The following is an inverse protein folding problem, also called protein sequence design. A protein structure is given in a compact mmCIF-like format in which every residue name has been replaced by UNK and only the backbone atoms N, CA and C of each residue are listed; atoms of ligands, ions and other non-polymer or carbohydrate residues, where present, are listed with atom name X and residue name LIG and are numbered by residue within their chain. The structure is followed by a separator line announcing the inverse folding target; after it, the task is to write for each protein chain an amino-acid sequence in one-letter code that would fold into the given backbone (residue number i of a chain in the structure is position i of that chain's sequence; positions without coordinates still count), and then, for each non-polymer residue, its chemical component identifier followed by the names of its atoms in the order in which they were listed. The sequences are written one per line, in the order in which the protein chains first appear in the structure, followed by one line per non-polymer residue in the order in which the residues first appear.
data_IF_102784963944
#
_entry.id   IF_102784963944
#
_cell.length_a   1.000
_cell.length_b   1.000
_cell.length_c   1.000
_cell.angle_alpha   90.00
_cell.angle_beta   90.00
_cell.angle_gamma   90.00
#
_symmetry.space_group_name_H-M   'P 1'
#
loop_
_entity.id
_entity.type
_entity.pdbx_description
1 polymer ?
#
# COMPACT_ATOMS: atom_id res chain seq x y z
N UNK A 1 -17.97 -14.45 -17.09
CA UNK A 1 -18.04 -12.62 -16.68
C UNK A 1 -19.26 -11.91 -17.14
N UNK A 2 -19.60 -11.13 -16.24
CA UNK A 2 -20.96 -10.89 -16.93
C UNK A 2 -20.70 -9.18 -17.09
N UNK A 3 -21.47 -8.75 -17.99
CA UNK A 3 -21.08 -7.02 -18.51
C UNK A 3 -20.93 -6.27 -17.13
N UNK A 4 -21.55 -6.17 -15.71
CA UNK A 4 -21.44 -5.63 -14.53
C UNK A 4 -20.09 -6.00 -14.44
N UNK A 5 -19.87 -7.16 -13.96
CA UNK A 5 -18.60 -7.50 -13.58
C UNK A 5 -17.13 -6.65 -14.61
N UNK A 6 -17.12 -6.59 -15.81
CA UNK A 6 -16.34 -5.88 -16.77
C UNK A 6 -16.45 -4.38 -16.11
N UNK A 7 -17.43 -3.61 -16.10
CA UNK A 7 -17.58 -2.64 -16.03
C UNK A 7 -17.11 -2.04 -15.09
N UNK A 8 -17.33 -2.75 -13.84
CA UNK A 8 -16.70 -2.60 -12.62
C UNK A 8 -15.06 -3.22 -12.24
N UNK A 9 -14.74 -3.29 -13.15
CA UNK A 9 -13.02 -4.26 -13.43
C UNK A 9 -12.48 -2.61 -14.11
N UNK A 10 -13.20 -2.40 -14.98
CA UNK A 10 -13.01 -1.12 -15.89
C UNK A 10 -12.85 0.51 -14.85
N UNK A 11 -13.53 0.12 -14.39
CA UNK A 11 -13.49 1.54 -12.96
C UNK A 11 -12.66 1.06 -12.40
N UNK A 12 -12.38 0.12 -11.41
CA UNK A 12 -11.47 -0.18 -9.78
C UNK A 12 -10.29 -0.01 -11.19
N UNK A 13 -10.12 -0.40 -12.20
CA UNK A 13 -8.31 -0.16 -13.39
C UNK A 13 -8.38 1.32 -13.11
N UNK A 14 -9.20 1.89 -13.46
CA UNK A 14 -9.16 3.56 -13.97
C UNK A 14 -8.98 4.37 -12.28
N UNK A 15 -9.29 3.54 -11.50
CA UNK A 15 -8.91 4.46 -10.03
C UNK A 15 -7.37 3.60 -9.65
N UNK A 16 -7.05 2.75 -9.55
CA UNK A 16 -5.98 2.01 -8.91
C UNK A 16 -4.87 2.82 -10.08
N UNK A 17 -4.80 3.07 -11.41
CA UNK A 17 -4.17 3.67 -12.29
C UNK A 17 -4.15 5.13 -11.75
N UNK A 18 -4.40 5.49 -11.43
CA UNK A 18 -4.54 7.27 -10.83
C UNK A 18 -3.49 7.00 -9.51
N UNK A 19 -4.06 5.73 -8.81
CA UNK A 19 -3.54 5.91 -7.03
C UNK A 19 -1.92 5.46 -7.27
N UNK A 20 -1.47 4.48 -8.06
CA UNK A 20 0.28 3.92 -8.31
C UNK A 20 0.41 5.45 -9.05
N UNK A 21 -0.17 5.91 -10.27
CA UNK A 21 1.07 7.49 -10.24
C UNK A 21 1.01 8.66 -9.59
N UNK A 22 0.32 8.33 -8.43
CA UNK A 22 0.52 9.63 -6.98
C UNK A 22 0.85 9.48 -5.83
N UNK A 23 1.09 7.73 -5.51
CA UNK A 23 1.86 6.75 -5.01
C UNK A 23 3.54 6.85 -5.29
N UNK A 24 3.61 6.48 -6.69
CA UNK A 24 5.42 6.63 -7.49
C UNK A 24 5.40 8.58 -7.55
N UNK A 25 5.00 8.94 -7.47
CA UNK A 25 4.94 10.45 -7.15
C UNK A 25 5.93 11.24 -5.94
N UNK A 26 4.66 10.52 -4.62
CA UNK A 26 4.86 10.35 -3.44
C UNK A 26 6.34 10.00 -3.12
N UNK A 27 6.49 8.67 -3.67
CA UNK A 27 8.01 7.69 -3.40
C UNK A 27 8.95 8.53 -4.28
N UNK A 28 8.99 9.39 -4.79
CA UNK A 28 10.15 10.10 -5.63
C UNK A 28 10.12 11.20 -4.71
N UNK A 29 9.46 11.48 -4.11
CA UNK A 29 9.57 13.04 -3.47
C UNK A 29 10.38 12.65 -1.46
N UNK A 30 10.03 10.88 -1.38
CA UNK A 30 10.05 10.72 0.01
C UNK A 30 11.64 9.98 -0.36
N UNK A 31 12.10 9.59 -1.19
CA UNK A 31 13.11 8.25 -1.57
C UNK A 31 14.04 8.34 -2.59
N UNK A 32 13.38 9.80 -3.39
CA UNK A 32 14.32 9.57 -4.73
C UNK A 32 15.58 10.22 -4.78
N UNK A 33 15.83 10.85 -3.78
CA UNK A 33 17.01 11.73 -3.49
C UNK A 33 18.39 11.53 -2.09
N UNK A 34 18.18 9.82 -2.30
CA UNK A 34 18.55 8.84 -1.25
C UNK A 34 18.96 9.88 0.57
N UNK A 35 18.19 10.83 0.35
CA UNK A 35 18.59 11.46 1.71
C UNK A 35 17.39 11.21 2.94
N UNK A 36 16.98 9.87 2.81
CA UNK A 36 15.65 9.67 3.93
C UNK A 36 15.91 9.60 5.04
N UNK A 37 17.49 8.86 5.42
CA UNK A 37 17.72 8.61 6.79
C UNK A 37 17.88 9.75 7.54
N UNK A 38 18.78 10.96 6.31
CA UNK A 38 19.00 12.42 6.93
C UNK A 38 17.91 13.05 7.44
N UNK A 39 16.62 13.12 6.22
CA UNK A 39 15.60 13.83 6.28
C UNK A 39 14.66 13.27 7.60
N UNK A 40 14.81 12.00 7.78
CA UNK A 40 13.67 11.19 8.83
C UNK A 40 14.28 11.44 10.25
N UNK A 41 15.74 11.70 10.89
CA UNK A 41 15.87 12.04 11.65
C UNK A 41 15.72 13.78 11.90
N UNK A 42 15.45 14.14 11.14
CA UNK A 42 15.41 15.81 11.38
C UNK A 42 13.69 16.23 11.22
N UNK A 43 12.87 15.21 11.49
CA UNK A 43 11.63 15.24 10.80
C UNK A 43 10.48 16.14 11.82
N UNK A 44 11.06 15.87 13.24
CA UNK A 44 10.41 16.96 14.08
C UNK A 44 10.86 19.05 14.09
N UNK A 45 11.71 18.97 13.14
CA UNK A 45 11.83 20.45 12.55
C UNK A 45 11.64 20.79 11.21
N UNK A 46 11.62 19.51 10.18
CA UNK A 46 11.41 19.17 9.00
C UNK A 46 9.81 19.14 8.80
N UNK A 47 8.79 20.28 8.81
CA UNK A 47 7.26 20.18 8.32
C UNK A 47 7.28 20.19 6.92
N UNK A 48 8.28 20.30 6.17
CA UNK A 48 7.90 19.80 4.74
C UNK A 48 7.96 18.42 4.25
N UNK A 49 9.09 18.14 5.19
CA UNK A 49 9.51 16.88 4.51
C UNK A 49 8.30 15.72 5.28
N UNK A 50 7.93 16.26 6.39
CA UNK A 50 7.06 15.34 7.00
C UNK A 50 5.64 15.46 6.30
N UNK A 51 4.90 16.58 6.00
CA UNK A 51 3.69 16.55 5.24
C UNK A 51 3.96 15.44 3.77
N UNK A 52 5.27 15.73 2.93
CA UNK A 52 5.27 14.57 1.83
C UNK A 52 5.52 13.28 2.06
N UNK A 53 6.10 12.65 3.19
CA UNK A 53 5.98 11.54 3.93
C UNK A 53 4.77 11.28 4.26
N UNK A 54 3.74 12.19 5.02
CA UNK A 54 2.40 11.76 5.17
C UNK A 54 1.57 11.61 3.92
N UNK A 55 1.71 12.27 2.65
CA UNK A 55 1.53 12.48 1.58
C UNK A 55 1.84 10.88 1.18
N UNK A 56 2.68 10.64 0.74
CA UNK A 56 3.23 9.26 0.62
C UNK A 56 2.47 7.69 1.61
N UNK A 57 2.44 7.88 2.87
CA UNK A 57 1.76 6.87 3.37
C UNK A 57 0.77 6.69 3.26
N UNK A 58 -0.63 8.14 3.04
CA UNK A 58 -1.97 8.26 3.10
C UNK A 58 -2.11 7.67 1.52
N UNK A 59 -1.28 7.47 0.78
CA UNK A 59 -1.33 7.31 -0.64
C UNK A 59 -1.53 5.59 -0.73
N UNK A 60 -0.43 5.10 0.26
CA UNK A 60 -0.01 4.15 0.49
C UNK A 60 -0.89 3.04 0.72
N UNK A 61 -1.62 3.32 1.84
CA UNK A 61 -2.95 2.55 2.62
C UNK A 61 -3.77 2.95 1.39
N UNK A 62 -3.83 3.79 0.89
CA UNK A 62 -5.37 3.95 0.43
C UNK A 62 -5.08 2.85 -0.93
N UNK A 63 -4.05 2.30 -1.30
CA UNK A 63 -3.84 2.02 -2.69
C UNK A 63 -3.71 0.41 -2.58
N UNK A 64 -3.03 -0.05 -1.07
CA UNK A 64 -3.69 -1.19 -0.86
C UNK A 64 -4.68 -1.70 0.14
N UNK A 65 -6.09 -0.78 0.35
CA UNK A 65 -6.89 -0.95 0.40
C UNK A 65 -7.87 -1.18 -0.71
N UNK A 66 -7.58 -0.54 -1.74
CA UNK A 66 -7.83 -0.42 -3.58
C UNK A 66 -7.80 -2.05 -3.65
N UNK A 67 -6.47 -2.29 -3.65
CA UNK A 67 -6.45 -3.71 -4.30
C UNK A 67 -6.93 -4.78 -3.63
N UNK A 68 -6.59 -4.95 -1.91
CA UNK A 68 -6.74 -5.54 -1.09
C UNK A 68 -8.55 -5.97 -0.96
N UNK A 69 -9.44 -4.99 -0.92
CA UNK A 69 -10.57 -4.64 -0.58
C UNK A 69 -11.53 -4.89 -1.80
N UNK A 70 -11.28 -4.28 -2.54
CA UNK A 70 -12.22 -3.80 -3.83
C UNK A 70 -11.67 -4.97 -5.28
N UNK A 71 -10.08 -4.71 -5.44
CA UNK A 71 -9.31 -5.22 -7.06
C UNK A 71 -9.97 -6.74 -6.84
N UNK A 72 -9.01 -7.36 -5.62
CA UNK A 72 -8.88 -8.66 -5.86
C UNK A 72 -10.13 -9.48 -5.38
N UNK A 73 -11.23 -9.22 -4.64
CA UNK A 73 -12.41 -9.68 -4.80
C UNK A 73 -13.34 -9.26 -6.21
N UNK A 74 -12.92 -8.06 -6.49
CA UNK A 74 -13.83 -8.11 -8.23
C UNK A 74 -13.01 -9.24 -9.35
N UNK A 75 -11.84 -9.48 -8.95
CA UNK A 75 -11.00 -10.37 -10.10
C UNK A 75 -11.40 -11.95 -10.11
N UNK A 76 -11.71 -11.90 -8.53
CA UNK A 76 -11.96 -13.49 -8.38
C UNK A 76 -13.64 -13.56 -8.87
N UNK A 77 -14.38 -12.44 -8.50
CA UNK A 77 -15.57 -12.36 -9.05
C UNK A 77 -15.94 -12.86 -10.61
N UNK A 78 -14.94 -12.31 -11.07
CA UNK A 78 -14.99 -12.01 -12.69
C UNK A 78 -14.84 -13.99 -12.80
N UNK A 79 -13.63 -14.38 -12.41
CA UNK A 79 -13.03 -15.21 -12.42
C UNK A 79 -14.16 -16.53 -12.17
N UNK A 80 -15.43 -16.52 -11.92
CA UNK A 80 -16.66 -16.90 -11.12
C UNK A 80 -15.86 -17.95 -9.84
N UNK A 81 -14.81 -17.63 -9.11
CA UNK A 81 -14.37 -18.07 -7.69
C UNK A 81 -15.22 -17.02 -6.39
N UNK A 82 -15.57 -17.93 -5.68
CA UNK A 82 -16.13 -18.05 -4.53
C UNK A 82 -15.46 -16.91 -3.86
N UNK A 83 -15.83 -15.64 -3.68
CA UNK A 83 -15.44 -14.87 -2.42
C UNK A 83 -15.45 -15.18 -1.08
N UNK A 84 -14.33 -15.70 -0.66
CA UNK A 84 -14.64 -15.81 0.92
C UNK A 84 -13.68 -14.95 2.07
N UNK A 85 -13.32 -15.17 3.11
CA UNK A 85 -12.48 -14.84 3.98
C UNK A 85 -11.12 -13.85 3.82
N UNK A 86 -11.05 -12.88 4.00
CA UNK A 86 -9.48 -11.57 3.47
C UNK A 86 -8.14 -12.71 3.06
N UNK A 87 -7.95 -13.72 4.32
CA UNK A 87 -7.00 -14.92 4.12
C UNK A 87 -7.19 -15.88 3.07
N UNK A 88 -8.16 -16.44 2.64
CA UNK A 88 -8.89 -17.17 1.61
C UNK A 88 -8.41 -16.73 0.09
N UNK A 89 -9.06 -15.13 0.08
CA UNK A 89 -8.78 -14.89 -1.23
C UNK A 89 -7.59 -14.54 -1.57
N UNK A 90 -6.39 -14.32 -0.40
CA UNK A 90 -5.29 -13.79 -0.47
C UNK A 90 -4.21 -15.16 -1.21
N UNK A 91 -4.82 -16.22 -0.83
CA UNK A 91 -4.02 -17.36 -0.62
C UNK A 91 -4.27 -18.07 -2.61
N UNK A 92 -5.70 -17.83 -2.50
CA UNK A 92 -6.13 -17.83 -3.89
C UNK A 92 -5.44 -17.46 -5.22
N UNK A 93 -5.69 -15.60 -4.54
CA UNK A 93 -4.88 -14.80 -5.06
C UNK A 93 -3.21 -15.16 -5.68
N UNK A 94 -2.35 -15.90 -4.49
CA UNK A 94 -1.28 -16.40 -4.92
C UNK A 94 -1.31 -17.74 -5.91
N UNK A 95 -2.09 -18.54 -5.64
CA UNK A 95 -2.16 -19.53 -6.84
C UNK A 95 -2.64 -18.81 -8.01
N UNK A 96 -3.37 -18.02 -7.67
CA UNK A 96 -3.69 -17.87 -9.39
C UNK A 96 -2.33 -17.34 -10.21
N UNK A 97 -1.49 -16.10 -9.37
CA UNK A 97 -0.39 -15.77 -9.83
C UNK A 97 -0.39 -14.46 -10.11
N UNK A 98 -1.75 -13.70 -8.78
CA UNK A 98 -1.98 -12.26 -8.78
C UNK A 98 -1.46 -11.86 -8.15
N UNK A 99 -0.08 -12.41 -6.90
CA UNK A 99 0.12 -11.85 -5.38
C UNK A 99 1.50 -13.13 -5.75
N UNK A 100 2.85 -12.74 -5.42
CA UNK A 100 4.07 -13.19 -5.51
C UNK A 100 3.44 -14.21 -3.97
N UNK A 101 3.58 -13.50 -3.22
CA UNK A 101 3.68 -13.80 -1.58
C UNK A 101 2.56 -13.39 -0.84
N UNK A 102 1.44 -14.27 -0.34
CA UNK A 102 0.74 -13.72 0.55
C UNK A 102 1.25 -13.46 2.16
N UNK A 103 1.99 -13.97 2.27
CA UNK A 103 3.17 -13.21 3.71
C UNK A 103 3.69 -12.16 3.89
N UNK A 104 4.19 -11.73 2.39
CA UNK A 104 4.20 -10.33 2.25
C UNK A 104 3.16 -9.58 2.10
N UNK A 105 2.46 -9.74 1.47
CA UNK A 105 1.25 -9.62 1.64
C UNK A 105 0.68 -8.77 2.54
N UNK A 106 0.49 -9.55 4.18
CA UNK A 106 -0.02 -9.79 5.27
C UNK A 106 1.27 -8.44 6.10
N UNK A 107 2.16 -9.11 5.55
CA UNK A 107 3.30 -8.49 6.37
C UNK A 107 3.19 -6.63 6.00
N UNK A 108 3.54 -6.54 5.00
CA UNK A 108 2.68 -5.31 4.24
C UNK A 108 1.54 -4.31 5.10
N UNK A 109 0.44 -5.39 5.18
CA UNK A 109 -0.72 -5.03 5.47
C UNK A 109 -0.90 -4.67 7.12
N UNK A 110 0.27 -5.33 7.70
CA UNK A 110 0.34 -5.11 9.06
C UNK A 110 1.05 -3.84 9.12
N UNK A 111 2.52 -3.37 8.28
CA UNK A 111 2.69 -2.29 8.35
C UNK A 111 1.75 -0.88 8.08
N UNK A 112 1.08 -1.25 7.16
CA UNK A 112 0.05 -0.20 6.93
C UNK A 112 -0.69 -0.06 8.16
N UNK A 113 -1.02 -0.98 9.38
CA UNK A 113 -1.84 -0.76 10.15
C UNK A 113 -1.23 -0.40 11.49
N UNK A 114 0.26 -0.40 11.62
CA UNK A 114 0.58 0.29 12.54
C UNK A 114 0.92 2.27 11.94
N UNK A 115 1.70 2.64 10.45
CA UNK A 115 1.32 3.50 10.11
C UNK A 115 0.37 4.12 10.41
N UNK A 116 -1.31 3.72 10.43
CA UNK A 116 -2.41 4.16 10.30
C UNK A 116 -2.93 4.80 11.96
N UNK A 117 -2.43 4.03 12.62
CA UNK A 117 -2.26 4.26 14.31
C UNK A 117 -1.28 5.29 15.07
N UNK A 118 -0.12 4.83 14.18
CA UNK A 118 0.96 5.93 14.33
C UNK A 118 1.29 7.52 14.22
N UNK A 119 0.13 7.38 12.47
CA UNK A 119 -0.10 8.89 12.23
C UNK A 119 -1.10 9.51 13.20
N UNK A 120 -2.31 8.85 14.22
CA UNK A 120 -2.71 9.97 14.93
C UNK A 120 -2.14 9.99 15.78
N UNK A 121 -0.81 9.83 16.49
CA UNK A 121 -0.44 10.29 17.49
C UNK A 121 1.25 10.45 17.55
N UNK A 122 1.84 9.94 16.83
CA UNK A 122 3.43 10.45 16.19
C UNK A 122 3.96 10.12 15.57
N UNK A 123 4.40 10.98 14.74
CA UNK A 123 5.45 11.02 13.24
C UNK A 123 6.43 10.03 13.29
N UNK A 124 7.27 10.55 14.61
CA UNK A 124 8.44 9.66 14.46
C UNK A 124 8.30 8.33 14.46
N UNK A 125 6.93 8.14 15.48
CA UNK A 125 6.77 6.59 15.93
C UNK A 125 6.79 5.61 14.26
N UNK A 126 5.99 7.04 13.31
CA UNK A 126 5.44 6.31 12.26
C UNK A 126 7.08 6.19 11.64
N UNK A 127 7.91 6.98 11.84
CA UNK A 127 9.22 6.85 10.83
C UNK A 127 10.31 5.71 10.97
N UNK A 128 10.06 5.39 12.33
CA UNK A 128 11.13 4.07 13.09
C UNK A 128 10.16 2.94 12.95
N UNK A 129 8.85 3.03 12.27
CA UNK A 129 8.49 1.78 11.73
C UNK A 129 8.71 1.93 10.53
N UNK A 130 8.23 2.40 9.81
CA UNK A 130 8.69 2.64 8.43
C UNK A 130 10.32 1.98 7.90
N UNK A 131 11.46 2.76 8.53
CA UNK A 131 13.00 2.30 8.72
C UNK A 131 13.49 1.30 9.10
N UNK A 132 12.44 0.40 10.70
CA UNK A 132 12.54 -0.85 10.44
C UNK A 132 12.05 -1.77 9.41
N UNK A 133 11.19 -1.61 8.72
CA UNK A 133 10.39 -2.54 7.52
C UNK A 133 11.40 -2.10 6.43
N UNK A 134 11.80 -1.28 6.17
CA UNK A 134 12.61 -1.09 5.05
C UNK A 134 13.67 -1.53 5.12
N UNK A 135 14.84 -1.25 5.95
CA UNK A 135 15.91 -2.35 6.51
C UNK A 135 15.72 -3.70 6.57
N UNK A 136 14.50 -4.39 6.71
CA UNK A 136 14.21 -5.72 7.09
C UNK A 136 14.12 -6.62 5.35
N UNK A 137 13.42 -5.97 4.58
CA UNK A 137 13.48 -6.47 3.31
C UNK A 137 14.48 -5.43 2.49
N UNK A 138 15.22 -4.64 3.23
CA UNK A 138 16.59 -4.57 2.17
C UNK A 138 16.22 -3.67 0.73
N UNK A 139 14.84 -2.68 0.94
CA UNK A 139 14.99 -1.59 0.38
C UNK A 139 15.55 -0.50 0.23
N UNK A 140 16.29 -0.38 1.32
CA UNK A 140 17.40 0.45 1.41
C UNK A 140 18.03 0.23 1.94
#
# INVERSE_FOLDING_TARGET
MSPADIERLKFLKRIFSKEIFNLQYSSQQVFGDGQFDVKILSIENNCAFAQTLEAYTSRFCRLQDTVGDKLLPACLAALQEPTKAAIDNLDKAEKLGFLNSVEEWIQVRQLRNKMAQAYEVNLIAFANNMLSYLYDKKIV
#
